data_IF_753223611589
#
_entry.id   IF_753223611589
#
_cell.length_a   1.000
_cell.length_b   1.000
_cell.length_c   1.000
_cell.angle_alpha   90.00
_cell.angle_beta   90.00
_cell.angle_gamma   90.00
#
_symmetry.space_group_name_H-M   'P 1'
#
loop_
_entity.id
_entity.type
_entity.pdbx_description
1 polymer ?
#
# COMPACT_ATOMS: atom_id res chain seq x y z
N UNK A 1 14.42 -5.53 -6.08
CA UNK A 1 15.11 -6.53 -5.62
C UNK A 1 14.77 -7.06 -4.67
N UNK A 2 15.14 -6.90 -3.13
CA UNK A 2 14.44 -6.68 -1.93
C UNK A 2 13.07 -7.31 -1.84
N UNK A 3 11.98 -6.71 -1.97
CA UNK A 3 10.87 -7.19 -1.79
C UNK A 3 10.97 -8.27 -2.70
N UNK A 4 11.28 -8.65 -4.34
CA UNK A 4 11.02 -9.76 -4.74
C UNK A 4 11.70 -10.70 -4.31
N UNK A 5 12.63 -10.76 -3.70
CA UNK A 5 13.05 -11.84 -2.61
C UNK A 5 13.15 -12.34 -1.88
N UNK A 6 12.07 -11.28 -0.52
CA UNK A 6 11.37 -11.80 0.04
C UNK A 6 10.27 -12.52 -0.01
N UNK A 7 9.10 -11.83 -1.33
CA UNK A 7 7.77 -12.61 -1.70
C UNK A 7 8.12 -13.84 -2.04
N UNK A 8 9.50 -13.89 -2.83
CA UNK A 8 9.74 -15.67 -3.54
C UNK A 8 10.11 -16.39 -2.13
N UNK A 9 10.91 -15.88 -1.58
CA UNK A 9 11.21 -16.98 0.29
C UNK A 9 9.89 -17.07 1.05
N UNK A 10 8.59 -16.37 1.44
CA UNK A 10 7.95 -16.57 1.74
C UNK A 10 7.06 -17.62 1.14
N UNK A 11 6.77 -17.31 -0.25
CA UNK A 11 5.67 -18.33 -1.50
C UNK A 11 6.45 -19.83 -1.17
N UNK A 12 7.85 -19.31 -1.44
CA UNK A 12 8.73 -21.03 -1.39
C UNK A 12 8.55 -21.81 -0.51
N UNK A 13 8.31 -20.85 1.20
CA UNK A 13 8.70 -22.00 2.12
C UNK A 13 6.81 -22.27 2.65
N UNK A 14 5.93 -21.35 2.40
CA UNK A 14 4.44 -21.42 2.56
C UNK A 14 3.37 -22.43 1.19
N UNK A 15 3.96 -22.59 0.41
CA UNK A 15 3.63 -22.33 -1.18
C UNK A 15 2.60 -21.32 -1.68
N UNK A 16 2.82 -20.24 -0.76
CA UNK A 16 0.79 -19.49 -0.67
C UNK A 16 1.56 -17.79 -1.49
N UNK A 17 0.75 -17.14 -2.34
CA UNK A 17 1.17 -15.87 -2.16
C UNK A 17 0.82 -15.20 -0.85
N UNK A 18 2.01 -14.52 -0.47
CA UNK A 18 2.38 -13.59 0.92
C UNK A 18 0.95 -12.21 0.31
N UNK A 19 0.59 -12.19 2.51
CA UNK A 19 0.47 -10.75 2.46
C UNK A 19 0.69 -9.89 3.00
N UNK A 20 1.41 -8.69 1.83
CA UNK A 20 2.17 -7.43 2.33
C UNK A 20 1.69 -6.72 2.90
N UNK A 21 2.22 -6.34 4.26
CA UNK A 21 1.87 -5.00 5.26
C UNK A 21 3.08 -3.96 4.90
N UNK A 22 2.39 -3.01 4.40
CA UNK A 22 3.42 -1.96 3.75
C UNK A 22 3.18 -0.35 4.57
N UNK A 23 4.21 0.36 5.71
CA UNK A 23 3.91 1.45 6.40
C UNK A 23 4.96 2.25 5.58
N UNK A 24 3.66 3.91 5.11
CA UNK A 24 4.52 4.91 5.02
C UNK A 24 5.22 5.06 3.10
N UNK A 25 6.20 4.97 2.93
CA UNK A 25 6.60 4.33 1.49
C UNK A 25 6.93 3.72 1.23
N UNK A 26 6.82 2.63 1.92
CA UNK A 26 6.71 0.83 1.57
C UNK A 26 5.56 0.71 0.67
N UNK A 27 4.27 0.71 1.66
CA UNK A 27 3.13 1.18 -0.01
C UNK A 27 3.49 1.74 -1.54
N UNK A 28 4.24 2.54 -1.56
CA UNK A 28 4.64 3.10 -3.06
C UNK A 28 5.60 2.22 -3.00
N UNK A 29 6.74 1.38 -2.34
CA UNK A 29 7.92 0.56 -3.01
C UNK A 29 6.79 -0.70 -3.37
N UNK A 30 6.08 -0.63 -3.08
CA UNK A 30 5.08 -2.29 -3.47
C UNK A 30 4.67 -2.23 -5.03
N UNK A 31 3.77 -0.83 -4.81
CA UNK A 31 3.26 -0.34 -5.78
C UNK A 31 4.48 -0.48 -7.42
N UNK A 32 5.76 0.35 -7.34
CA UNK A 32 6.68 0.45 -7.66
C UNK A 32 7.08 -1.50 -8.62
N UNK A 33 7.35 -2.24 -7.28
CA UNK A 33 7.55 -3.66 -7.56
C UNK A 33 6.70 -4.14 -8.22
N UNK A 34 4.80 -4.40 -7.99
CA UNK A 34 4.09 -5.06 -8.94
C UNK A 34 3.98 -4.49 -9.67
N UNK A 35 4.83 -3.05 -10.24
CA UNK A 35 4.67 -2.83 -11.65
C UNK A 35 6.17 -3.07 -12.52
N UNK A 36 6.88 -3.04 -11.79
CA UNK A 36 8.41 -3.30 -12.43
C UNK A 36 8.39 -4.96 -12.93
N UNK A 37 7.63 -5.76 -12.16
CA UNK A 37 7.65 -7.38 -12.10
C UNK A 37 6.56 -7.87 -12.80
N UNK A 38 5.43 -7.03 -12.95
CA UNK A 38 4.05 -7.82 -13.50
C UNK A 38 3.78 -8.57 -12.24
N UNK A 39 3.94 -8.33 -10.89
CA UNK A 39 3.44 -9.23 -10.15
C UNK A 39 2.44 -9.37 -9.59
N UNK A 40 1.15 -8.97 -9.82
CA UNK A 40 -0.30 -9.11 -9.11
C UNK A 40 -0.69 -10.42 -8.65
N UNK A 41 -0.25 -11.35 -9.39
CA UNK A 41 -0.78 -12.74 -9.24
C UNK A 41 0.23 -13.27 -7.73
N UNK A 42 1.30 -12.68 -7.61
CA UNK A 42 2.82 -13.36 -6.81
C UNK A 42 2.42 -12.63 -5.32
N UNK A 43 0.94 -11.70 -5.39
CA UNK A 43 0.53 -11.71 -3.65
C UNK A 43 -0.74 -11.97 -3.87
N UNK A 44 -1.06 -11.86 -3.01
CA UNK A 44 -2.64 -12.40 -2.03
C UNK A 44 -3.21 -10.82 -1.82
N UNK A 45 -2.62 -10.20 -0.97
CA UNK A 45 -2.91 -8.94 -0.82
C UNK A 45 -1.56 -7.75 -0.29
N UNK A 46 -2.21 -6.09 -0.58
CA UNK A 46 -1.20 -5.52 -0.15
C UNK A 46 -2.12 -4.58 0.82
N UNK A 47 -1.84 -4.44 2.37
CA UNK A 47 -2.17 -3.04 3.70
C UNK A 47 -1.15 -2.40 3.46
N UNK A 48 -1.53 -1.12 3.16
CA UNK A 48 -1.18 -0.34 3.24
C UNK A 48 -1.10 0.99 4.66
N UNK A 49 -0.45 1.44 5.33
CA UNK A 49 -0.52 2.03 6.65
C UNK A 49 -0.12 3.50 6.53
N UNK A 50 -0.93 4.03 6.22
CA UNK A 50 -0.30 5.92 5.86
C UNK A 50 0.49 5.90 5.11
N UNK A 51 -0.15 5.28 3.88
CA UNK A 51 0.94 6.01 2.48
C UNK A 51 0.67 6.81 1.68
N UNK A 52 1.55 7.67 1.23
CA UNK A 52 1.09 8.84 0.26
C UNK A 52 0.67 8.28 -0.73
N UNK A 53 -0.25 7.84 -1.53
CA UNK A 53 -0.33 7.21 -2.92
C UNK A 53 -0.39 8.20 -3.63
N UNK A 54 -1.01 9.26 -3.43
CA UNK A 54 -1.08 10.57 -4.37
C UNK A 54 -0.23 11.78 -4.02
N UNK A 55 0.97 11.34 -3.11
CA UNK A 55 1.93 12.41 -2.38
C UNK A 55 1.55 12.86 -1.35
N UNK A 56 2.53 13.50 -0.63
CA UNK A 56 2.20 14.22 0.54
C UNK A 56 2.61 15.75 0.68
N UNK A 57 1.75 16.61 0.92
CA UNK A 57 2.23 17.62 1.39
C UNK A 57 3.17 18.08 1.69
N UNK A 58 3.52 17.70 2.80
CA UNK A 58 5.10 18.01 3.83
C UNK A 58 6.32 17.09 3.04
N UNK A 59 6.37 16.44 1.73
CA UNK A 59 7.04 16.51 0.93
C UNK A 59 8.12 17.18 -0.06
N UNK A 60 7.11 18.33 0.06
CA UNK A 60 7.90 19.84 -0.85
C UNK A 60 8.88 20.35 -0.21
N UNK A 61 8.63 19.98 1.31
CA UNK A 61 10.47 20.39 1.79
C UNK A 61 11.52 19.70 1.50
N UNK A 62 11.56 18.62 1.17
CA UNK A 62 12.35 17.31 1.20
C UNK A 62 13.31 17.53 -0.09
N UNK A 63 14.61 17.71 0.56
CA UNK A 63 15.92 17.70 -0.74
C UNK A 63 15.99 15.99 -1.17
N UNK A 64 16.02 15.05 -0.31
CA UNK A 64 16.25 13.44 -0.69
C UNK A 64 15.47 13.09 -2.14
N UNK A 65 15.68 12.57 -2.67
CA UNK A 65 15.36 11.53 -3.91
C UNK A 65 14.06 11.23 -3.45
N UNK A 66 14.16 10.21 -2.38
CA UNK A 66 12.61 9.95 -2.12
C UNK A 66 11.57 11.05 -1.79
N UNK A 67 11.96 12.06 -1.44
CA UNK A 67 11.35 12.96 -0.75
C UNK A 67 10.81 13.66 -2.02
N UNK A 68 11.59 13.74 -2.80
CA UNK A 68 10.89 14.65 -3.96
C UNK A 68 9.62 13.62 -5.09
N UNK A 69 10.11 12.20 -4.94
CA UNK A 69 9.29 11.26 -5.71
C UNK A 69 7.79 11.40 -4.96
N UNK A 70 7.91 11.51 -3.69
CA UNK A 70 6.79 11.99 -2.89
C UNK A 70 5.89 13.07 -2.72
N UNK A 71 6.26 13.77 -3.35
CA UNK A 71 5.40 15.30 -3.41
C UNK A 71 4.05 15.16 -4.33
N UNK A 72 2.88 15.64 -3.73
CA UNK A 72 2.20 15.46 -4.85
C UNK A 72 2.22 16.18 -5.85
N UNK A 73 1.76 15.39 -6.88
CA UNK A 73 1.82 15.63 -8.44
C UNK A 73 3.14 14.79 -8.93
N UNK A 74 4.14 14.77 -8.46
CA UNK A 74 5.42 14.30 -8.97
C UNK A 74 5.26 13.32 -10.23
N UNK A 75 6.60 13.57 -11.08
CA UNK A 75 6.02 13.09 -12.46
C UNK A 75 6.46 11.65 -12.04
N UNK A 76 6.93 11.23 -10.79
CA UNK A 76 7.14 9.81 -10.47
C UNK A 76 5.77 9.18 -10.25
N UNK A 77 5.17 9.74 -9.38
CA UNK A 77 3.70 9.14 -9.06
C UNK A 77 3.09 9.62 -9.90
N UNK A 78 2.92 10.06 -11.71
CA UNK A 78 2.19 10.26 -12.41
C UNK A 78 2.46 9.40 -12.92
N UNK A 79 3.83 8.62 -13.53
CA UNK A 79 4.46 7.81 -13.85
C UNK A 79 4.03 6.32 -13.66
N UNK A 80 4.12 6.37 -12.32
CA UNK A 80 3.50 4.93 -11.67
C UNK A 80 1.99 4.88 -11.51
N UNK A 81 1.29 5.84 -11.55
CA UNK A 81 -0.60 5.82 -12.13
C UNK A 81 -0.47 5.29 -13.28
N UNK A 82 -0.44 5.84 -13.89
CA UNK A 82 -0.02 5.73 -15.51
C UNK A 82 -0.50 4.45 -16.12
N UNK A 83 0.72 3.59 -15.36
CA UNK A 83 1.35 2.44 -15.78
C UNK A 83 0.96 1.26 -14.92
N UNK A 84 -0.66 1.63 -14.07
CA UNK A 84 -0.63 0.54 -13.39
C UNK A 84 -1.72 -0.18 -14.14
N UNK A 85 -2.23 -1.62 -14.04
CA UNK A 85 -3.22 -1.77 -15.09
C UNK A 85 -4.74 -2.02 -14.30
N UNK A 86 -5.74 -1.44 -15.09
CA UNK A 86 -6.91 -2.15 -14.04
C UNK A 86 -7.19 -2.94 -13.60
N UNK A 87 -7.66 -2.58 -12.50
CA UNK A 87 -7.79 -3.26 -11.51
C UNK A 87 -7.03 -3.77 -10.67
N UNK A 88 -5.62 -3.29 -10.16
CA UNK A 88 -4.91 -3.47 -9.51
C UNK A 88 -4.80 -3.08 -8.31
N UNK A 89 -5.82 -2.02 -8.04
CA UNK A 89 -5.79 -1.30 -6.82
C UNK A 89 -7.00 -2.44 -6.21
N UNK A 90 -7.50 -3.48 -6.42
CA UNK A 90 -8.58 -4.44 -5.46
C UNK A 90 -7.54 -5.16 -4.66
N UNK A 91 -5.74 -5.18 -5.02
CA UNK A 91 -5.32 -5.94 -4.49
C UNK A 91 -4.80 -5.08 -2.70
N UNK A 92 -5.43 -3.96 -2.70
CA UNK A 92 -5.05 -2.77 -1.97
C UNK A 92 -5.79 -2.84 -1.41
N UNK A 93 -5.51 -2.76 0.88
CA UNK A 93 -6.99 -2.65 1.65
C UNK A 93 -6.02 -0.83 1.88
N UNK A 94 -6.33 0.32 2.07
CA UNK A 94 -5.50 1.12 2.46
C UNK A 94 -5.95 1.66 3.91
N UNK A 95 -5.23 1.60 4.65
CA UNK A 95 -5.74 2.31 6.06
C UNK A 95 -5.12 3.50 5.80
N UNK A 96 -5.58 4.55 6.69
CA UNK A 96 -5.05 5.97 6.93
C UNK A 96 -6.04 6.51 7.91
N UNK A 97 -5.41 7.60 8.44
CA UNK A 97 -6.09 8.44 9.74
C UNK A 97 -6.29 9.70 9.22
N UNK A 98 -7.27 10.37 10.09
CA UNK A 98 -7.56 11.82 10.21
C UNK A 98 -6.41 12.42 11.06
N UNK A 99 -5.66 11.80 11.35
CA UNK A 99 -4.77 12.59 12.46
C UNK A 99 -2.95 12.30 11.51
N UNK A 100 -3.16 11.77 10.91
CA UNK A 100 -1.72 11.85 10.05
C UNK A 100 -0.74 13.10 10.16
N UNK A 101 0.01 12.86 10.76
CA UNK A 101 1.11 14.65 10.55
C UNK A 101 2.15 14.04 9.96
N UNK A 102 1.77 13.41 8.82
CA UNK A 102 3.14 13.04 7.57
C UNK A 102 2.50 13.28 6.17
N UNK A 103 1.17 12.19 6.25
CA UNK A 103 0.71 11.90 4.94
C UNK A 103 -0.32 12.67 5.14
N UNK A 104 0.07 14.04 4.52
CA UNK A 104 -1.26 15.35 4.79
C UNK A 104 -1.81 15.62 2.83
N UNK A 105 -2.94 15.91 2.44
CA UNK A 105 -4.01 15.47 3.30
C UNK A 105 -4.59 14.22 3.57
N UNK A 106 -4.85 13.71 4.33
CA UNK A 106 -5.39 12.17 4.79
C UNK A 106 -6.31 11.35 3.29
N UNK A 107 -6.98 11.98 2.63
CA UNK A 107 -7.36 11.78 1.40
C UNK A 107 -6.02 10.70 0.48
N UNK A 108 -4.78 11.49 0.27
CA UNK A 108 -3.68 11.38 -0.52
C UNK A 108 -3.36 9.72 -0.28
N UNK A 109 -3.97 9.27 1.01
CA UNK A 109 -3.52 7.84 1.39
C UNK A 109 -4.76 6.85 1.17
N UNK A 110 -5.77 7.51 0.11
CA UNK A 110 -6.71 6.10 -0.30
C UNK A 110 -6.31 6.30 -2.12
N UNK A 111 -5.70 4.92 -2.09
CA UNK A 111 -6.23 4.72 -3.27
C UNK A 111 -7.60 4.47 -4.33
N UNK A 112 -7.52 5.02 -5.71
CA UNK A 112 -8.70 5.12 -6.03
C UNK A 112 -8.86 3.18 -6.28
N UNK A 113 -10.34 2.76 -6.31
CA UNK A 113 -10.40 1.47 -6.48
C UNK A 113 -10.27 0.59 -5.49
N UNK A 114 -9.30 0.46 -4.52
CA UNK A 114 -8.92 -0.43 -3.47
C UNK A 114 -10.07 -0.04 -2.42
N UNK A 115 -9.91 -0.69 -1.39
CA UNK A 115 -10.79 -1.21 -0.05
C UNK A 115 -10.36 0.23 1.26
N UNK A 116 -10.59 0.77 1.43
CA UNK A 116 -10.14 2.18 2.32
C UNK A 116 -10.75 1.46 3.97
N UNK A 117 -9.87 1.63 5.03
CA UNK A 117 -10.13 1.76 6.37
C UNK A 117 -9.40 2.97 6.98
N UNK A 118 -10.47 3.97 7.52
CA UNK A 118 -10.10 5.22 8.07
C UNK A 118 -10.02 4.74 9.62
N UNK A 119 -8.72 5.34 9.99
CA UNK A 119 -8.72 5.10 12.12
C UNK A 119 -8.54 6.76 12.63
N UNK A 120 -9.16 6.93 13.12
CA UNK A 120 -9.67 8.10 13.55
C UNK A 120 -8.65 8.87 15.28
N UNK A 121 -7.84 9.48 15.09
CA UNK A 121 -6.86 10.10 16.35
C UNK A 121 -5.79 9.16 16.80
N UNK A 122 -5.26 8.67 15.42
CA UNK A 122 -3.77 7.91 15.23
C UNK A 122 -2.85 8.24 14.61
N UNK A 123 -1.59 9.31 15.13
CA UNK A 123 -0.62 9.39 14.36
C UNK A 123 0.31 9.05 13.11
N UNK A 124 0.66 9.38 11.77
CA UNK A 124 1.71 8.81 11.26
C UNK A 124 2.26 7.22 12.06
N UNK A 125 3.70 7.38 12.83
CA UNK A 125 4.03 6.31 13.28
C UNK A 125 3.06 5.38 14.20
N UNK A 126 1.68 5.89 14.88
CA UNK A 126 1.13 4.91 14.93
C UNK A 126 0.35 3.81 14.75
N UNK A 127 0.30 4.54 13.45
CA UNK A 127 -0.32 3.33 12.03
C UNK A 127 0.56 2.24 12.34
N UNK A 128 1.88 2.05 12.48
CA UNK A 128 2.48 0.54 12.63
C UNK A 128 3.15 0.04 14.11
N UNK A 129 2.74 1.04 14.82
CA UNK A 129 3.28 0.39 16.43
C UNK A 129 2.15 0.40 17.26
N UNK A 130 0.92 0.94 16.92
CA UNK A 130 -0.54 1.05 17.93
C UNK A 130 -1.11 0.08 17.83
N UNK A 131 -1.27 -0.54 18.96
CA UNK A 131 -1.78 -1.95 19.21
C UNK A 131 -3.33 -2.24 18.41
N UNK A 132 -4.10 -1.16 18.32
CA UNK A 132 -5.28 -0.91 17.77
C UNK A 132 -5.53 -1.31 16.46
N UNK A 133 -4.46 -0.65 15.78
CA UNK A 133 -4.05 -0.79 14.13
C UNK A 133 -3.81 -2.04 14.16
N UNK A 134 -2.75 -2.77 14.39
CA UNK A 134 -1.85 -3.93 14.29
C UNK A 134 -3.20 -4.70 14.45
N UNK A 135 -3.72 -5.03 15.28
CA UNK A 135 -4.66 -5.56 16.17
C UNK A 135 -5.54 -5.95 14.60
N UNK A 136 -6.11 -4.82 14.09
CA UNK A 136 -7.41 -4.66 13.29
C UNK A 136 -6.72 -5.24 12.15
N UNK A 137 -5.82 -4.89 11.59
CA UNK A 137 -4.69 -5.57 10.72
C UNK A 137 -4.49 -7.04 10.39
N UNK A 138 -4.49 -7.20 11.70
CA UNK A 138 -4.13 -8.70 12.05
C UNK A 138 -5.74 -9.56 11.37
N UNK A 139 -6.53 -9.23 12.34
CA UNK A 139 -7.87 -9.57 11.56
C UNK A 139 -8.54 -9.22 10.26
N UNK A 140 -7.99 -8.37 9.57
CA UNK A 140 -8.28 -8.50 8.04
C UNK A 140 -7.56 -9.20 7.45
N UNK A 141 -6.02 -9.92 7.87
CA UNK A 141 -5.48 -10.92 7.33
C UNK A 141 -6.37 -12.65 7.70
N UNK A 142 -6.89 -12.41 8.72
CA UNK A 142 -7.50 -14.07 9.02
C UNK A 142 -9.21 -14.14 8.61
N UNK A 143 -9.44 -13.10 7.96
CA UNK A 143 -10.76 -12.59 7.22
C UNK A 143 -10.58 -13.65 5.95
N UNK A 144 -11.69 -14.70 5.08
CA UNK A 144 -11.47 -15.29 3.99
C UNK A 144 -11.86 -14.39 3.12
N UNK A 145 -10.64 -14.61 2.34
CA UNK A 145 -10.99 -14.04 0.74
C UNK A 145 -12.18 -14.15 0.07
N UNK A 146 -12.72 -12.66 -0.40
CA UNK A 146 -13.86 -12.80 -0.99
C UNK A 146 -13.92 -13.62 -2.66
N UNK A 147 -14.30 -14.68 -2.95
CA UNK A 147 -14.18 -15.26 -3.69
C UNK A 147 -14.14 -14.25 -4.95
N UNK A 148 -13.43 -14.70 -5.79
CA UNK A 148 -13.68 -13.93 -7.55
C UNK A 148 -14.38 -14.46 -7.86
N UNK A 149 -15.51 -14.05 -8.74
CA UNK A 149 -16.72 -14.76 -9.31
C UNK A 149 -15.63 -15.78 -10.49
N UNK A 150 -16.16 -16.89 -10.54
CA UNK A 150 -15.21 -17.50 -11.38
C UNK A 150 -15.76 -16.67 -13.18
N UNK A 151 -14.67 -16.55 -13.62
CA UNK A 151 -14.84 -16.48 -14.86
C UNK A 151 -15.74 -17.43 -15.81
N UNK A 152 -16.67 -16.91 -16.18
CA UNK A 152 -17.80 -18.51 -16.96
C UNK A 152 -16.63 -18.05 -17.95
N UNK A 153 -16.11 -19.01 -18.67
CA UNK A 153 -15.73 -18.69 -20.45
C UNK A 153 -16.85 -18.65 -21.25
#
# INVERSE_FOLDING_TARGET
KAIDDAVRRVTEATGLPPVMVCHSMGGLAARAWLRAYAADARVHRVLTLGTPHAGTWLARFSHTENGRQMRMNSAWLQALKAQEPPGRAKLFVCWYSNCDNIVFPATVAVLPGAQHRLVTGVVHVQMVLGPLVVQACLRELEAPVPELPALTR
#
